data_IF_573698176267
#
_entry.id   IF_573698176267
#
_cell.length_a   1.000
_cell.length_b   1.000
_cell.length_c   1.000
_cell.angle_alpha   90.00
_cell.angle_beta   90.00
_cell.angle_gamma   90.00
#
_symmetry.space_group_name_H-M   'P 1'
#
loop_
_entity.id
_entity.type
_entity.pdbx_description
1 polymer ?
#
# COMPACT_ATOMS: atom_id res chain seq x y z
N UNK A 1 22.62 50.11 18.29
CA UNK A 1 21.59 49.62 19.39
C UNK A 1 21.27 48.11 18.58
N UNK A 2 21.75 46.98 19.18
CA UNK A 2 21.59 46.08 18.13
C UNK A 2 20.90 44.88 19.12
N UNK A 3 19.75 44.04 18.78
CA UNK A 3 18.86 43.53 19.42
C UNK A 3 19.96 41.87 19.70
N UNK A 4 19.20 41.42 20.97
CA UNK A 4 19.96 40.87 21.64
C UNK A 4 19.60 39.25 21.27
N UNK A 5 20.13 38.21 20.30
CA UNK A 5 19.89 36.64 20.11
C UNK A 5 20.18 35.67 21.56
N UNK A 6 19.38 35.02 22.07
CA UNK A 6 19.83 33.97 22.26
C UNK A 6 20.61 32.73 22.01
N UNK A 7 21.53 32.48 23.22
CA UNK A 7 22.46 31.36 22.90
C UNK A 7 21.93 29.96 23.37
N UNK A 8 21.87 28.98 22.57
CA UNK A 8 21.90 27.64 22.93
C UNK A 8 22.93 27.44 23.64
N UNK A 9 22.67 26.70 24.81
CA UNK A 9 23.59 26.38 25.60
C UNK A 9 23.43 24.56 25.85
N UNK A 10 24.48 24.03 25.30
CA UNK A 10 24.80 22.47 25.30
C UNK A 10 25.18 22.38 26.62
N UNK A 11 24.39 21.76 27.47
CA UNK A 11 25.02 20.93 28.64
C UNK A 11 25.31 19.83 28.07
N UNK A 12 26.51 19.21 28.63
CA UNK A 12 27.29 18.18 28.58
C UNK A 12 26.92 17.54 30.06
N UNK A 13 26.13 16.17 29.91
CA UNK A 13 25.89 15.46 30.70
C UNK A 13 26.60 14.22 30.75
N UNK A 14 27.60 13.99 31.69
CA UNK A 14 28.86 12.78 31.51
C UNK A 14 27.91 11.54 31.53
N UNK A 15 27.25 10.47 30.86
CA UNK A 15 27.10 8.86 31.60
C UNK A 15 27.95 8.56 31.68
N UNK A 16 28.12 8.50 33.04
CA UNK A 16 28.51 7.17 33.47
C UNK A 16 28.06 5.85 33.72
N UNK A 17 28.81 5.06 33.07
CA UNK A 17 28.07 3.95 32.94
C UNK A 17 28.32 2.82 34.30
N UNK A 18 27.41 2.57 34.88
CA UNK A 18 27.46 1.62 36.45
C UNK A 18 26.99 0.35 35.64
N UNK A 19 27.51 -1.00 35.81
CA UNK A 19 27.64 -1.95 34.79
C UNK A 19 27.11 -2.53 36.41
N UNK A 20 25.42 -2.82 36.98
CA UNK A 20 25.15 -4.09 37.69
C UNK A 20 25.07 -5.11 36.93
N UNK A 21 25.65 -6.17 37.89
CA UNK A 21 25.32 -7.46 37.66
C UNK A 21 24.20 -8.40 38.27
N UNK A 22 23.64 -8.29 38.19
CA UNK A 22 22.08 -9.02 38.72
C UNK A 22 21.47 -10.47 37.74
N UNK A 23 21.59 -11.74 38.33
CA UNK A 23 21.53 -12.96 37.60
C UNK A 23 20.05 -13.05 37.33
N UNK A 24 19.86 -13.61 36.13
CA UNK A 24 18.62 -14.01 35.75
C UNK A 24 17.57 -15.12 36.38
N UNK A 25 16.56 -14.62 37.02
CA UNK A 25 15.47 -15.60 37.58
C UNK A 25 15.22 -16.53 36.94
N UNK A 26 15.87 -17.71 36.63
CA UNK A 26 15.07 -18.97 35.77
C UNK A 26 13.87 -19.83 36.88
N UNK A 27 12.83 -18.72 37.23
CA UNK A 27 11.66 -19.58 38.13
C UNK A 27 10.88 -18.76 38.11
N UNK A 28 9.52 -18.49 37.42
CA UNK A 28 8.46 -17.52 37.38
C UNK A 28 7.62 -18.80 37.94
N UNK A 29 6.94 -18.33 39.41
CA UNK A 29 5.73 -19.16 39.70
C UNK A 29 4.66 -18.66 39.26
N UNK A 30 3.70 -19.27 38.26
CA UNK A 30 2.59 -18.49 37.77
C UNK A 30 1.36 -19.23 38.77
N UNK A 31 1.90 -18.34 39.88
CA UNK A 31 0.27 -18.34 40.55
C UNK A 31 -0.54 -18.52 39.56
N UNK A 32 -1.65 -18.78 39.32
CA UNK A 32 -3.00 -18.51 38.45
C UNK A 32 -3.91 -18.20 39.67
N UNK A 33 -3.46 -16.79 40.31
CA UNK A 33 -4.61 -15.78 41.26
C UNK A 33 -6.08 -15.55 40.15
N UNK A 34 -7.02 -15.95 41.14
CA UNK A 34 -8.24 -15.58 39.93
C UNK A 34 -8.38 -14.19 39.66
N UNK A 35 -8.13 -14.12 38.27
CA UNK A 35 -8.06 -12.43 37.60
C UNK A 35 -9.18 -11.75 37.87
N UNK A 36 -8.78 -11.03 38.64
CA UNK A 36 -10.08 -9.33 38.63
C UNK A 36 -10.49 -9.05 37.73
N UNK A 37 -12.15 -8.98 37.73
CA UNK A 37 -12.78 -8.13 36.20
C UNK A 37 -11.86 -7.20 35.50
N UNK A 38 -11.39 -7.66 34.28
CA UNK A 38 -10.68 -6.90 33.72
C UNK A 38 -11.07 -5.36 33.15
N UNK A 39 -10.14 -4.53 33.69
CA UNK A 39 -10.60 -3.05 33.86
C UNK A 39 -11.13 -2.48 32.01
N UNK A 40 -12.36 -1.97 32.55
CA UNK A 40 -13.07 -1.56 31.54
C UNK A 40 -12.30 -1.03 30.19
N UNK A 41 -12.60 -1.66 29.22
CA UNK A 41 -11.55 -0.95 28.03
C UNK A 41 -11.34 0.04 27.92
N UNK A 42 -10.54 0.61 27.83
CA UNK A 42 -10.61 2.10 27.44
C UNK A 42 -10.39 2.65 26.09
N UNK A 43 -11.30 3.24 26.03
CA UNK A 43 -11.96 3.22 24.40
C UNK A 43 -11.47 4.69 24.18
N UNK A 44 -10.25 5.69 23.34
CA UNK A 44 -10.08 6.64 23.17
C UNK A 44 -11.22 7.26 21.92
N UNK A 45 -11.40 8.48 22.15
CA UNK A 45 -12.32 9.05 21.49
C UNK A 45 -11.70 10.16 20.94
N UNK A 46 -12.17 10.49 19.60
CA UNK A 46 -11.23 11.93 19.12
C UNK A 46 -12.40 12.82 19.24
N UNK A 47 -11.99 14.23 19.93
CA UNK A 47 -12.42 15.32 19.97
C UNK A 47 -12.63 16.53 18.98
N UNK A 48 -11.85 16.55 18.53
CA UNK A 48 -11.31 17.76 17.29
C UNK A 48 -11.25 17.47 15.94
N UNK A 49 -11.55 17.29 14.60
CA UNK A 49 -10.97 17.27 13.28
C UNK A 49 -10.68 18.21 12.77
N UNK A 50 -9.32 18.29 12.48
CA UNK A 50 -8.58 19.93 11.59
C UNK A 50 -8.82 19.85 10.38
N UNK A 51 -9.00 20.18 9.51
CA UNK A 51 -9.21 19.84 8.00
C UNK A 51 -8.72 21.15 7.05
N UNK A 52 -7.02 20.64 6.17
CA UNK A 52 -6.49 21.51 5.54
C UNK A 52 -7.55 21.57 4.15
N UNK A 53 -7.57 22.87 3.89
CA UNK A 53 -8.36 22.82 1.92
C UNK A 53 -7.26 23.44 1.50
N UNK A 54 -6.64 22.52 -0.06
CA UNK A 54 -6.04 22.78 -0.73
C UNK A 54 -6.30 22.94 -2.45
N UNK A 55 -5.75 23.88 -3.02
CA UNK A 55 -5.73 23.71 -4.64
C UNK A 55 -5.51 22.35 -5.36
N UNK A 56 -6.23 22.79 -6.45
CA UNK A 56 -5.72 21.39 -6.78
C UNK A 56 -4.58 21.72 -7.26
N UNK A 57 -3.43 20.57 -7.54
CA UNK A 57 -1.93 21.25 -8.42
C UNK A 57 -1.85 19.86 -9.31
N UNK A 58 -0.71 19.09 -9.60
CA UNK A 58 0.29 18.36 -10.25
C UNK A 58 0.68 17.74 -8.96
N UNK A 59 0.26 16.04 -8.99
CA UNK A 59 1.13 15.78 -8.15
C UNK A 59 1.78 14.31 -8.29
N UNK A 60 2.75 14.08 -8.47
CA UNK A 60 3.43 12.87 -9.31
C UNK A 60 3.79 11.45 -8.83
N UNK A 61 3.43 11.51 -7.33
CA UNK A 61 2.97 10.06 -6.43
C UNK A 61 1.48 9.62 -7.36
N UNK A 62 0.58 10.30 -6.80
CA UNK A 62 -0.54 10.51 -7.17
C UNK A 62 -1.57 9.88 -8.38
N UNK A 63 -0.95 8.46 -9.07
CA UNK A 63 -0.71 8.25 -10.19
C UNK A 63 -2.18 7.09 -10.63
N UNK A 64 -3.08 7.59 -11.48
CA UNK A 64 -4.10 7.16 -12.04
C UNK A 64 -3.60 5.90 -12.39
N UNK A 65 -4.33 4.61 -12.35
CA UNK A 65 -4.56 3.28 -12.92
C UNK A 65 -5.00 3.74 -13.90
N UNK A 66 -5.45 4.08 -14.85
CA UNK A 66 -6.10 4.47 -15.91
C UNK A 66 -5.50 5.80 -16.67
N UNK A 67 -5.39 6.16 -17.89
CA UNK A 67 -4.74 7.47 -18.77
C UNK A 67 -4.90 8.93 -18.09
N UNK A 68 -4.20 9.37 -18.29
CA UNK A 68 -4.37 11.14 -18.38
C UNK A 68 -3.08 11.32 -17.36
N UNK A 69 -2.74 12.79 -16.77
CA UNK A 69 -2.01 13.58 -15.83
C UNK A 69 -2.49 13.04 -14.85
N UNK A 70 -1.29 13.04 -13.45
CA UNK A 70 -1.77 12.53 -12.32
C UNK A 70 -2.28 13.82 -11.45
N UNK A 71 -2.88 13.84 -10.27
CA UNK A 71 -3.35 15.04 -9.51
C UNK A 71 -3.64 15.06 -8.29
N UNK A 72 -2.75 15.97 -7.22
CA UNK A 72 -3.27 15.91 -6.08
C UNK A 72 -3.25 17.26 -5.72
N UNK A 73 -3.05 17.60 -4.26
CA UNK A 73 -3.11 18.88 -3.60
C UNK A 73 -2.00 20.13 -3.84
N UNK A 74 -1.92 21.31 -4.09
CA UNK A 74 -0.58 22.33 -3.95
C UNK A 74 -0.27 21.86 -2.78
N UNK A 75 1.16 22.64 -2.43
CA UNK A 75 1.87 22.25 -1.62
C UNK A 75 1.63 23.51 -0.38
N UNK A 76 0.75 24.25 -0.23
CA UNK A 76 0.24 24.96 0.41
C UNK A 76 -1.28 24.58 0.60
N UNK A 77 -1.53 25.39 1.42
CA UNK A 77 -3.04 25.15 1.99
C UNK A 77 -3.96 26.34 1.70
N UNK A 78 -4.40 26.44 1.29
CA UNK A 78 -5.79 28.42 1.59
C UNK A 78 -6.60 28.07 2.86
N UNK A 79 -6.86 27.18 3.27
CA UNK A 79 -7.48 27.15 4.29
C UNK A 79 -7.58 26.29 5.62
N UNK A 80 -8.05 26.65 6.82
CA UNK A 80 -8.00 25.55 8.14
C UNK A 80 -9.54 25.36 8.24
N UNK A 81 -10.12 24.88 8.55
CA UNK A 81 -11.20 24.58 9.19
C UNK A 81 -11.33 23.86 10.73
N UNK A 82 -12.00 23.84 11.90
CA UNK A 82 -11.99 23.41 13.06
C UNK A 82 -13.33 22.44 13.14
N UNK A 83 -13.18 21.25 13.38
CA UNK A 83 -14.84 20.74 13.61
C UNK A 83 -14.64 19.88 15.15
N UNK A 84 -15.66 20.12 16.18
CA UNK A 84 -15.47 19.39 17.20
C UNK A 84 -16.87 17.90 17.08
N UNK A 85 -15.69 16.58 16.61
CA UNK A 85 -16.57 15.40 16.50
C UNK A 85 -17.19 15.11 17.60
N UNK A 86 -17.13 15.47 19.04
CA UNK A 86 -18.18 14.94 19.69
C UNK A 86 -19.47 15.39 19.63
N UNK A 87 -19.91 16.52 18.97
CA UNK A 87 -21.47 16.51 17.67
C UNK A 87 -21.86 15.96 16.89
N UNK A 88 -21.17 15.21 16.26
CA UNK A 88 -21.33 14.60 14.84
C UNK A 88 -21.32 13.07 14.86
N UNK A 89 -22.70 12.80 14.65
CA UNK A 89 -23.12 11.54 14.87
C UNK A 89 -22.15 10.50 13.65
N UNK A 90 -22.26 9.08 13.37
CA UNK A 90 -21.40 8.51 12.78
C UNK A 90 -21.30 9.31 11.50
N UNK A 91 -20.20 9.13 10.36
CA UNK A 91 -20.56 9.17 9.25
C UNK A 91 -20.53 8.47 8.43
N UNK A 92 -20.98 8.17 7.53
CA UNK A 92 -21.45 7.07 6.52
C UNK A 92 -20.39 6.94 5.96
N UNK A 93 -19.93 5.15 5.76
CA UNK A 93 -19.19 5.41 4.64
C UNK A 93 -19.51 5.32 3.24
N UNK A 94 -18.86 6.52 2.69
CA UNK A 94 -19.03 6.55 1.35
C UNK A 94 -17.71 6.24 0.55
N UNK A 95 -17.80 5.64 -0.80
CA UNK A 95 -16.89 5.87 -1.76
C UNK A 95 -16.39 6.64 -2.94
N UNK A 96 -15.63 7.43 -2.69
CA UNK A 96 -15.26 8.96 -3.70
C UNK A 96 -14.86 8.34 -4.59
N UNK A 97 -15.35 9.43 -5.24
CA UNK A 97 -15.43 9.58 -6.59
C UNK A 97 -14.09 9.10 -7.68
N UNK A 98 -14.23 8.61 -9.06
CA UNK A 98 -12.89 8.89 -9.50
C UNK A 98 -13.39 9.91 -10.59
N UNK A 99 -12.22 10.47 -10.89
CA UNK A 99 -12.32 11.65 -11.88
C UNK A 99 -11.38 10.38 -13.19
N UNK A 100 -12.28 10.88 -14.51
CA UNK A 100 -11.51 10.17 -15.48
C UNK A 100 -10.37 11.41 -16.35
N UNK A 101 -9.69 10.45 -17.00
CA UNK A 101 -8.47 11.62 -17.54
C UNK A 101 -9.04 12.84 -18.26
N UNK A 102 -9.86 13.29 -19.03
CA UNK A 102 -10.80 14.40 -19.73
C UNK A 102 -11.26 15.44 -18.63
N UNK A 103 -11.60 14.87 -17.41
CA UNK A 103 -11.81 16.01 -16.21
C UNK A 103 -10.41 16.33 -15.18
N UNK A 104 -9.53 15.35 -15.46
CA UNK A 104 -8.04 15.40 -14.94
C UNK A 104 -7.60 16.76 -15.53
N UNK A 105 -7.47 16.52 -17.15
CA UNK A 105 -7.20 17.43 -17.73
C UNK A 105 -7.79 19.10 -17.29
N UNK A 106 -8.80 18.86 -17.76
CA UNK A 106 -9.94 19.86 -17.08
C UNK A 106 -9.47 20.43 -16.06
N UNK A 107 -9.51 19.88 -14.94
CA UNK A 107 -8.73 20.36 -13.54
C UNK A 107 -7.35 20.97 -13.45
N UNK A 108 -6.47 20.18 -14.55
CA UNK A 108 -5.35 21.10 -14.46
C UNK A 108 -5.38 22.37 -15.29
N UNK A 109 -6.25 22.62 -16.34
CA UNK A 109 -6.43 23.58 -17.50
C UNK A 109 -6.96 25.13 -16.25
N UNK A 110 -7.92 24.38 -15.57
CA UNK A 110 -8.64 25.59 -14.86
C UNK A 110 -7.40 25.88 -13.53
N UNK A 111 -6.61 25.20 -13.09
CA UNK A 111 -5.39 25.24 -11.66
C UNK A 111 -4.02 26.19 -12.83
N UNK A 112 -4.40 26.89 -14.23
CA UNK A 112 -3.56 27.58 -15.09
C UNK A 112 -2.50 26.43 -15.10
N UNK A 113 -2.43 25.16 -15.52
CA UNK A 113 -1.27 24.67 -16.01
C UNK A 113 -1.39 24.44 -17.81
N UNK A 114 -0.29 24.83 -17.98
CA UNK A 114 -0.09 24.90 -19.20
C UNK A 114 -0.26 23.73 -20.14
N UNK A 115 -1.14 23.53 -21.42
CA UNK A 115 -1.23 22.60 -22.18
C UNK A 115 -0.30 21.13 -22.39
N UNK A 116 1.40 22.39 -22.42
CA UNK A 116 2.70 21.23 -23.07
C UNK A 116 2.94 20.65 -21.39
N UNK A 117 2.81 21.15 -20.29
CA UNK A 117 3.37 20.48 -19.08
C UNK A 117 1.91 19.60 -19.03
N UNK A 118 1.25 19.80 -19.07
CA UNK A 118 -0.17 18.53 -18.84
C UNK A 118 0.50 17.33 -19.44
N UNK A 119 0.77 17.89 -20.82
CA UNK A 119 0.87 16.62 -21.69
C UNK A 119 2.26 16.08 -21.04
N UNK A 120 3.81 16.45 -20.99
CA UNK A 120 4.67 16.24 -20.02
C UNK A 120 4.31 15.05 -18.81
N UNK A 121 3.02 16.01 -18.12
CA UNK A 121 2.96 14.67 -17.11
C UNK A 121 2.04 13.39 -17.10
N UNK A 122 1.32 13.29 -18.44
CA UNK A 122 1.44 12.62 -19.15
C UNK A 122 1.79 11.43 -19.62
N UNK A 123 3.02 11.98 -20.09
CA UNK A 123 3.86 10.82 -20.10
C UNK A 123 4.96 10.13 -19.00
N UNK A 124 5.53 10.94 -18.41
CA UNK A 124 5.91 10.68 -17.25
C UNK A 124 5.31 9.58 -16.02
N UNK A 125 3.78 10.05 -16.18
CA UNK A 125 2.87 9.17 -15.60
C UNK A 125 2.69 7.22 -16.39
N UNK A 126 3.13 7.11 -17.58
CA UNK A 126 3.02 6.11 -18.51
C UNK A 126 4.30 5.67 -18.16
N UNK A 127 5.72 6.43 -18.05
CA UNK A 127 6.88 5.66 -17.84
C UNK A 127 7.08 5.06 -16.23
N UNK A 128 6.57 5.93 -15.41
CA UNK A 128 6.40 5.42 -13.95
C UNK A 128 5.26 3.96 -13.66
N UNK A 129 4.93 4.27 -14.76
CA UNK A 129 3.34 2.76 -14.77
C UNK A 129 3.96 1.54 -15.11
N UNK A 130 4.88 1.86 -16.65
CA UNK A 130 5.39 0.87 -17.14
C UNK A 130 6.50 0.66 -16.20
N UNK A 131 7.62 1.00 -15.46
CA UNK A 131 8.36 0.74 -14.91
C UNK A 131 7.91 0.25 -13.63
N UNK A 132 6.74 -0.01 -12.92
CA UNK A 132 6.26 -0.45 -11.70
C UNK A 132 6.04 -1.98 -12.13
N UNK A 133 5.09 -1.43 -13.17
CA UNK A 133 4.78 -2.84 -14.11
C UNK A 133 5.65 -4.01 -14.39
N UNK A 134 7.10 -3.34 -14.57
CA UNK A 134 8.25 -4.45 -14.91
C UNK A 134 8.96 -4.96 -13.65
N UNK A 135 9.17 -3.77 -12.91
CA UNK A 135 9.32 -4.25 -11.25
C UNK A 135 8.22 -5.31 -10.46
N UNK A 136 6.93 -5.26 -10.70
CA UNK A 136 5.66 -6.34 -10.49
C UNK A 136 6.09 -7.64 -11.17
N UNK A 137 6.42 -7.84 -12.45
CA UNK A 137 6.13 -8.78 -13.33
C UNK A 137 7.42 -9.55 -12.62
N UNK A 138 9.25 -8.66 -12.36
CA UNK A 138 9.86 -9.93 -11.79
C UNK A 138 9.68 -10.29 -10.46
N UNK A 139 9.38 -9.71 -9.32
CA UNK A 139 8.61 -9.84 -8.36
C UNK A 139 7.81 -11.27 -8.09
N UNK A 140 6.88 -11.45 -9.67
CA UNK A 140 5.57 -12.16 -9.61
C UNK A 140 6.58 -13.20 -10.17
N UNK A 141 7.09 -12.79 -11.20
CA UNK A 141 8.64 -14.54 -11.60
C UNK A 141 9.68 -14.86 -10.80
N UNK A 142 9.55 -14.65 -9.66
CA UNK A 142 10.55 -14.86 -8.89
C UNK A 142 9.87 -15.39 -7.82
N UNK A 143 8.68 -15.10 -7.08
CA UNK A 143 7.75 -15.63 -6.29
C UNK A 143 7.34 -16.89 -7.00
N UNK A 144 7.17 -17.35 -8.11
CA UNK A 144 6.26 -18.15 -8.60
C UNK A 144 7.33 -19.39 -8.99
N UNK A 145 9.22 -18.86 -9.24
CA UNK A 145 10.28 -20.00 -9.39
C UNK A 145 10.58 -20.40 -7.85
N UNK A 146 10.34 -19.35 -6.70
CA UNK A 146 10.27 -20.25 -5.14
C UNK A 146 9.50 -21.25 -5.06
N UNK A 147 7.95 -21.12 -5.55
CA UNK A 147 6.94 -21.81 -5.09
C UNK A 147 7.37 -22.70 -5.82
N UNK A 148 7.74 -23.18 -7.65
CA UNK A 148 8.31 -24.31 -7.96
C UNK A 148 9.56 -24.91 -7.06
N UNK A 149 10.62 -24.28 -6.20
CA UNK A 149 11.51 -25.02 -5.66
C UNK A 149 10.88 -25.61 -4.78
N UNK A 150 10.10 -25.16 -4.01
CA UNK A 150 9.33 -25.70 -2.42
C UNK A 150 8.50 -27.07 -2.59
N UNK A 151 7.71 -26.73 -4.09
CA UNK A 151 6.71 -28.07 -4.53
C UNK A 151 7.43 -29.08 -5.28
N UNK A 152 9.10 -28.51 -5.83
CA UNK A 152 10.14 -29.19 -6.32
C UNK A 152 10.57 -30.63 -5.24
N UNK A 153 10.89 -30.07 -3.95
CA UNK A 153 11.40 -30.69 -2.88
C UNK A 153 10.35 -31.27 -2.23
N UNK A 154 9.53 -31.45 -2.18
CA UNK A 154 8.38 -32.27 -1.69
C UNK A 154 8.05 -33.72 -2.30
N UNK A 155 8.92 -33.60 -3.87
CA UNK A 155 9.23 -34.59 -4.88
C UNK A 155 10.15 -35.81 -4.74
N UNK A 156 11.18 -34.92 -3.73
CA UNK A 156 12.25 -35.95 -4.16
C UNK A 156 12.52 -35.91 -2.86
N UNK A 157 11.71 -36.02 -1.69
CA UNK A 157 11.77 -36.50 -0.26
C UNK A 157 10.40 -38.14 -0.36
N UNK A 158 9.66 -37.90 -1.63
CA UNK A 158 8.69 -39.30 -2.24
C UNK A 158 9.13 -39.80 -2.60
N UNK A 159 10.72 -40.46 -3.02
CA UNK A 159 11.45 -41.11 -3.75
C UNK A 159 10.70 -42.55 -2.90
N UNK A 160 9.69 -42.78 -3.25
CA UNK A 160 9.53 -44.50 -3.52
C UNK A 160 8.17 -44.39 -3.29
N UNK A 161 7.16 -44.55 -4.44
CA UNK A 161 5.94 -44.97 -4.67
C UNK A 161 5.59 -44.88 -6.03
N UNK A 162 5.23 -45.65 -7.13
CA UNK A 162 5.48 -45.89 -8.19
C UNK A 162 3.65 -45.30 -8.34
N UNK A 163 3.43 -44.14 -8.98
CA UNK A 163 2.38 -44.23 -9.54
C UNK A 163 2.56 -44.04 -11.16
N UNK A 164 1.45 -45.14 -11.33
CA UNK A 164 1.58 -45.37 -13.07
C UNK A 164 0.74 -44.40 -13.95
N UNK A 165 0.79 -44.13 -15.17
CA UNK A 165 0.59 -42.82 -16.07
C UNK A 165 -0.61 -43.41 -16.36
N UNK A 166 -1.36 -42.25 -16.37
CA UNK A 166 -3.06 -42.12 -16.39
C UNK A 166 -2.53 -42.25 -17.76
N UNK A 167 -3.90 -43.39 -18.69
CA UNK A 167 -3.45 -43.94 -19.69
C UNK A 167 -5.15 -42.86 -20.62
N UNK A 168 -4.33 -42.72 -21.81
CA UNK A 168 -4.77 -41.84 -22.63
C UNK A 168 -6.53 -42.81 -23.18
N UNK A 169 -7.38 -42.80 -22.67
CA UNK A 169 -8.68 -43.30 -23.21
C UNK A 169 -8.97 -43.36 -24.90
N UNK A 170 -8.61 -43.96 -25.58
CA UNK A 170 -8.79 -44.00 -27.01
C UNK A 170 -10.64 -43.87 -27.43
N UNK A 171 -11.12 -43.64 -26.51
CA UNK A 171 -12.98 -44.24 -27.23
C UNK A 171 -13.73 -42.97 -27.55
N UNK A 172 -12.88 -41.85 -27.35
CA UNK A 172 -13.51 -40.69 -28.08
C UNK A 172 -13.31 -39.48 -28.91
N UNK A 173 -13.06 -40.92 -30.24
CA UNK A 173 -12.42 -40.52 -31.63
C UNK A 173 -13.96 -40.40 -31.73
N UNK A 174 -14.89 -40.07 -31.75
CA UNK A 174 -16.07 -39.81 -32.60
C UNK A 174 -15.61 -39.48 -34.43
N UNK A 175 -16.16 -40.52 -35.17
CA UNK A 175 -16.14 -40.94 -36.32
C UNK A 175 -17.02 -39.08 -37.00
N UNK A 176 -15.50 -38.58 -37.85
CA UNK A 176 -16.16 -37.16 -38.76
C UNK A 176 -15.89 -38.00 -40.01
N UNK A 177 -17.20 -38.10 -40.20
CA UNK A 177 -17.68 -39.26 -41.67
C UNK A 177 -17.51 -37.74 -43.01
N UNK A 178 -16.51 -38.16 -43.36
CA UNK A 178 -16.39 -37.30 -45.21
C UNK A 178 -17.52 -36.93 -45.44
N UNK A 179 -17.21 -35.82 -45.90
CA UNK A 179 -18.53 -35.28 -47.33
C UNK A 179 -18.09 -34.78 -48.17
N UNK A 180 -17.70 -35.27 -49.35
CA UNK A 180 -17.12 -34.65 -50.40
C UNK A 180 -17.91 -33.58 -50.77
N UNK A 181 -17.07 -32.54 -51.37
CA UNK A 181 -17.76 -31.42 -52.09
C UNK A 181 -16.50 -30.89 -53.31
N UNK A 182 -17.09 -31.96 -53.95
CA UNK A 182 -16.16 -31.51 -55.29
C UNK A 182 -17.10 -30.27 -56.25
N UNK A 183 -16.33 -29.56 -56.56
CA UNK A 183 -16.37 -28.45 -57.58
C UNK A 183 -17.82 -27.38 -57.84
#
# INVERSE_FOLDING_TARGET
MEPNTPRLVCADKDMSFQRDAHASPTHVEAFFEVAPPSPPRLRVHFATATTFLFDVAYGGSALPKETGPPIGMASTHIGVVEEDLTTHMRCRRGRVRKFDHLERIAMLKAADYHVQDIASFCMDAIDVRKSRQATLDEVHAERRREKRKLEGEDDEAAGRTTSKPRMFDPAMMGDRDDSENTT
#
